data_IF_095144397613
#
_entry.id   IF_095144397613
#
_cell.length_a   1.000
_cell.length_b   1.000
_cell.length_c   1.000
_cell.angle_alpha   90.00
_cell.angle_beta   90.00
_cell.angle_gamma   90.00
#
_symmetry.space_group_name_H-M   'P 1'
#
loop_
_entity.id
_entity.type
_entity.pdbx_description
1 polymer ?
#
# COMPACT_ATOMS: atom_id res chain seq x y z
N UNK A 1 12.56 -7.34 -3.51
CA UNK A 1 11.61 -6.78 -3.00
C UNK A 1 11.87 -6.15 -1.71
N UNK A 2 11.57 -7.12 -0.68
CA UNK A 2 11.78 -7.05 1.02
C UNK A 2 12.96 -5.81 1.24
N UNK A 3 13.93 -6.09 0.55
CA UNK A 3 15.32 -5.30 1.73
C UNK A 3 14.94 -3.46 0.93
N UNK A 4 14.34 -3.52 -0.17
CA UNK A 4 14.03 -2.44 -0.63
C UNK A 4 12.68 -1.79 0.27
N UNK A 5 12.01 -2.50 0.42
CA UNK A 5 10.96 -1.91 1.27
C UNK A 5 11.21 -1.61 2.71
N UNK A 6 11.51 -1.95 2.86
CA UNK A 6 12.61 -1.82 4.31
C UNK A 6 13.93 -0.41 4.32
N UNK A 7 14.40 -0.42 2.96
CA UNK A 7 15.54 1.16 2.94
C UNK A 7 14.24 1.89 2.92
N UNK A 8 13.07 1.97 2.36
CA UNK A 8 12.22 2.84 1.59
C UNK A 8 11.11 3.39 3.07
N UNK A 9 11.08 2.42 3.83
CA UNK A 9 10.37 2.39 5.63
C UNK A 9 11.07 3.37 6.19
N UNK A 10 13.07 3.22 5.88
CA UNK A 10 13.74 3.75 6.98
C UNK A 10 13.83 5.43 6.93
N UNK A 11 13.78 5.76 5.22
CA UNK A 11 13.76 6.91 4.45
C UNK A 11 12.19 7.38 4.97
N UNK A 12 11.24 7.34 4.34
CA UNK A 12 9.85 7.69 4.95
C UNK A 12 8.90 6.79 4.93
N UNK A 13 8.56 6.67 6.12
CA UNK A 13 7.03 5.71 6.64
C UNK A 13 5.94 5.89 6.12
N UNK A 14 5.66 7.15 5.62
CA UNK A 14 4.02 7.70 4.95
C UNK A 14 4.48 8.19 3.47
N UNK A 15 5.05 7.41 2.54
CA UNK A 15 6.08 7.40 1.30
C UNK A 15 4.65 6.90 0.38
N UNK A 16 4.21 7.22 -0.53
CA UNK A 16 2.86 7.24 -1.25
C UNK A 16 3.57 5.97 -1.72
N UNK A 17 4.40 6.06 -2.95
CA UNK A 17 5.60 4.90 -3.46
C UNK A 17 5.56 3.86 -2.79
N UNK A 18 5.65 3.60 -1.00
CA UNK A 18 5.87 2.86 -0.61
C UNK A 18 5.02 1.56 -0.03
N UNK A 19 3.62 2.80 0.06
CA UNK A 19 2.39 2.01 0.46
C UNK A 19 2.37 1.46 -0.99
N UNK A 20 1.90 1.50 -2.02
CA UNK A 20 1.79 0.59 -3.60
C UNK A 20 3.19 -0.38 -3.58
N UNK A 21 4.41 0.17 -3.40
CA UNK A 21 5.16 -1.15 -3.49
C UNK A 21 4.65 -2.67 -2.67
N UNK A 22 4.41 -2.06 -1.07
CA UNK A 22 4.05 -3.10 0.06
C UNK A 22 2.70 -4.06 -0.47
N UNK A 23 1.73 -2.91 -0.71
CA UNK A 23 0.34 -3.64 -1.13
C UNK A 23 0.38 -4.50 -2.54
N UNK A 24 1.20 -4.40 -3.60
CA UNK A 24 1.73 -5.19 -4.20
C UNK A 24 2.35 -6.25 -3.55
N UNK A 25 3.43 -6.20 -3.18
CA UNK A 25 4.19 -7.45 -1.99
C UNK A 25 3.50 -8.38 -1.74
N UNK A 26 2.36 -7.59 -0.97
CA UNK A 26 1.14 -8.56 -0.22
C UNK A 26 0.43 -9.62 -0.97
N UNK A 27 0.23 -8.67 -2.31
CA UNK A 27 -0.96 -9.33 -3.15
C UNK A 27 0.01 -10.86 -3.80
N UNK A 28 1.03 -10.14 -4.26
CA UNK A 28 2.35 -10.95 -4.75
C UNK A 28 1.90 -12.60 -3.75
N UNK A 29 2.14 -12.25 -2.18
CA UNK A 29 2.29 -13.24 -1.50
C UNK A 29 0.97 -13.62 -1.59
N UNK A 30 0.03 -13.37 -1.70
CA UNK A 30 -1.42 -13.90 -1.92
C UNK A 30 -1.67 -14.97 -2.68
N UNK A 31 -0.72 -14.67 -4.00
CA UNK A 31 -1.16 -15.49 -5.53
C UNK A 31 -0.28 -16.35 -4.95
N UNK A 32 0.84 -16.37 -4.68
CA UNK A 32 2.41 -17.29 -5.17
C UNK A 32 2.98 -17.38 -3.31
N UNK A 33 2.34 -18.20 -2.83
CA UNK A 33 2.47 -18.34 -1.33
C UNK A 33 3.86 -19.15 -0.97
N UNK A 34 4.98 -18.32 -0.46
CA UNK A 34 6.27 -19.39 -0.16
C UNK A 34 6.47 -20.83 0.75
N UNK A 35 6.66 -21.54 -0.07
CA UNK A 35 6.87 -22.62 0.08
C UNK A 35 8.01 -23.46 1.26
N UNK A 36 8.98 -22.43 1.19
CA UNK A 36 10.62 -22.88 2.04
C UNK A 36 9.82 -22.26 3.77
N UNK A 37 9.61 -23.55 4.13
CA UNK A 37 9.40 -22.68 5.63
C UNK A 37 10.12 -21.46 6.20
N UNK A 38 11.82 -21.84 5.88
CA UNK A 38 12.77 -20.87 7.13
C UNK A 38 12.65 -19.28 5.98
N UNK A 39 12.50 -19.41 5.14
CA UNK A 39 11.95 -18.27 3.71
C UNK A 39 10.85 -17.39 4.42
N UNK A 40 9.71 -18.55 4.51
CA UNK A 40 8.52 -17.89 5.26
C UNK A 40 8.60 -17.16 6.66
N UNK A 41 9.66 -17.59 7.04
CA UNK A 41 9.56 -17.24 9.05
C UNK A 41 10.28 -15.82 8.89
N UNK A 42 11.40 -15.83 7.92
CA UNK A 42 12.10 -14.35 7.90
C UNK A 42 11.15 -13.64 7.35
N UNK A 43 10.20 -13.84 6.37
CA UNK A 43 9.10 -12.73 5.72
C UNK A 43 8.48 -12.70 6.91
N UNK A 44 7.88 -13.49 7.18
CA UNK A 44 7.02 -12.87 8.35
C UNK A 44 7.46 -11.71 9.43
N UNK A 45 8.30 -12.25 9.87
CA UNK A 45 9.28 -11.38 10.75
C UNK A 45 9.64 -10.21 10.28
N UNK A 46 10.41 -9.80 9.20
CA UNK A 46 9.85 -9.08 8.54
C UNK A 46 8.70 -8.02 8.29
N UNK A 47 7.35 -9.21 7.95
CA UNK A 47 6.32 -8.90 8.11
C UNK A 47 5.82 -7.69 8.94
N UNK A 48 6.32 -8.38 9.92
CA UNK A 48 6.32 -7.63 11.40
C UNK A 48 6.61 -6.06 12.09
N UNK A 49 7.49 -6.06 11.13
CA UNK A 49 8.07 -4.48 11.02
C UNK A 49 7.40 -3.55 10.16
N UNK A 50 6.52 -3.59 9.49
CA UNK A 50 5.63 -3.04 8.29
C UNK A 50 4.30 -2.72 9.33
N UNK A 51 3.71 -3.20 10.16
CA UNK A 51 2.86 -2.93 10.99
C UNK A 51 1.55 -3.55 10.09
N UNK A 52 1.42 -4.39 9.18
CA UNK A 52 0.52 -4.91 8.23
C UNK A 52 0.56 -6.68 8.63
N UNK A 53 0.12 -6.98 9.96
CA UNK A 53 0.12 -7.99 11.07
C UNK A 53 -0.98 -7.66 12.16
N UNK A 54 -1.79 -8.42 11.98
CA UNK A 54 -3.00 -8.66 13.24
C UNK A 54 -3.01 -9.46 13.70
N UNK A 55 -2.15 -10.09 14.93
CA UNK A 55 -1.63 -11.46 15.39
C UNK A 55 -1.23 -12.43 14.98
N UNK A 56 -1.61 -13.23 14.00
CA UNK A 56 -0.41 -14.46 13.39
C UNK A 56 -1.43 -14.09 11.77
N UNK A 57 -2.20 -13.54 12.08
CA UNK A 57 -2.18 -12.35 10.52
C UNK A 57 -2.12 -11.59 9.32
N UNK A 58 -1.97 -11.83 8.38
CA UNK A 58 -1.73 -10.36 7.26
C UNK A 58 -3.24 -9.70 7.44
N UNK A 59 -3.19 -8.49 7.61
CA UNK A 59 -4.49 -7.36 7.70
C UNK A 59 -4.69 -7.58 6.23
N UNK A 60 -6.32 -7.62 5.70
CA UNK A 60 -6.58 -7.20 4.48
C UNK A 60 -5.67 -6.22 3.77
N UNK A 61 -5.57 -6.40 2.67
CA UNK A 61 -4.85 -5.66 1.34
C UNK A 61 -6.18 -4.25 1.76
N UNK A 62 -7.13 -4.40 1.00
CA UNK A 62 -8.36 -3.67 1.40
C UNK A 62 -8.36 -2.45 2.52
N UNK A 63 -8.17 -2.94 3.80
CA UNK A 63 -8.01 -2.29 4.85
C UNK A 63 -7.55 -1.09 5.19
N UNK A 64 -5.89 -1.78 4.69
CA UNK A 64 -4.82 -1.29 4.71
C UNK A 64 -4.78 -0.19 3.26
N UNK A 65 -5.27 -0.05 2.27
CA UNK A 65 -5.06 0.89 1.44
C UNK A 65 -6.59 1.55 2.17
N UNK A 66 -7.45 1.52 2.91
CA UNK A 66 -8.36 2.49 3.30
C UNK A 66 -7.77 3.20 4.45
N UNK A 67 -7.14 2.63 5.26
CA UNK A 67 -6.52 2.90 6.38
C UNK A 67 -5.63 4.65 6.33
N UNK A 68 -4.61 3.95 4.91
CA UNK A 68 -3.82 4.82 4.34
C UNK A 68 -4.58 6.09 3.59
N UNK A 69 -5.52 5.56 3.20
CA UNK A 69 -6.45 7.40 1.95
C UNK A 69 -7.28 7.72 3.11
N UNK A 70 -7.43 7.30 4.13
CA UNK A 70 -8.05 8.34 5.75
C UNK A 70 -6.87 9.33 6.52
N UNK A 71 -5.95 8.21 6.71
CA UNK A 71 -4.71 9.15 6.80
C UNK A 71 -4.15 10.43 5.83
N UNK A 72 -4.03 9.80 5.03
CA UNK A 72 -3.78 10.87 3.69
C UNK A 72 -4.85 11.49 2.72
N UNK A 73 -5.69 11.80 3.09
CA UNK A 73 -6.99 12.32 2.13
C UNK A 73 -6.55 13.66 1.45
N UNK A 74 -5.78 14.13 2.27
CA UNK A 74 -5.53 15.32 1.60
C UNK A 74 -4.50 16.00 0.57
N UNK A 75 -3.63 14.45 0.40
CA UNK A 75 -2.50 14.69 -0.46
C UNK A 75 -2.85 14.05 -1.62
N UNK A 76 -2.44 14.61 -2.71
CA UNK A 76 -2.96 14.18 -4.28
C UNK A 76 -2.21 12.81 -4.65
N UNK A 77 -1.12 13.16 -4.43
CA UNK A 77 0.06 12.14 -4.66
C UNK A 77 0.05 10.28 -3.98
N UNK A 78 -0.66 10.69 -2.94
CA UNK A 78 -1.30 9.43 -1.58
C UNK A 78 -2.53 9.04 -2.65
N UNK A 79 -3.55 9.54 -3.09
CA UNK A 79 -4.75 9.40 -3.15
C UNK A 79 -4.60 8.46 -4.42
N UNK A 80 -3.73 9.33 -5.22
CA UNK A 80 -3.29 8.30 -6.74
C UNK A 80 -2.92 7.18 -6.65
N UNK A 81 -1.82 6.83 -5.51
CA UNK A 81 -1.37 5.22 -5.18
C UNK A 81 -2.15 4.44 -4.53
N UNK A 82 -3.15 5.25 -3.71
CA UNK A 82 -3.96 4.57 -3.45
C UNK A 82 -5.10 3.91 -4.12
N UNK A 83 -5.36 5.17 -5.23
CA UNK A 83 -6.43 4.73 -6.37
C UNK A 83 -5.16 3.32 -7.18
N UNK A 84 -4.24 3.58 -7.62
CA UNK A 84 -3.54 2.29 -8.25
C UNK A 84 -4.10 1.16 -7.50
N UNK A 85 -3.54 1.21 -5.88
CA UNK A 85 -3.84 -0.17 -4.93
C UNK A 85 -5.38 -0.64 -5.50
N UNK A 86 -6.51 0.41 -5.09
CA UNK A 86 -8.31 -0.34 -5.34
C UNK A 86 -7.93 -1.21 -6.65
N UNK A 87 -7.55 -0.38 -7.63
CA UNK A 87 -7.35 -1.60 -8.94
C UNK A 87 -6.60 -2.46 -9.08
N UNK A 88 -5.54 -2.56 -8.45
CA UNK A 88 -4.85 -3.98 -7.88
C UNK A 88 -5.78 -4.93 -7.12
N UNK A 89 -6.43 -4.30 -6.12
CA UNK A 89 -7.36 -5.56 -5.03
C UNK A 89 -8.35 -5.98 -5.82
N UNK A 90 -9.01 -5.09 -6.58
CA UNK A 90 -9.73 -5.51 -7.18
C UNK A 90 -10.64 -4.53 -8.61
N UNK A 91 -10.22 -4.85 -9.81
CA UNK A 91 -10.30 -4.41 -10.90
C UNK A 91 -11.81 -3.97 -11.07
N UNK A 92 -12.75 -4.64 -10.71
CA UNK A 92 -14.20 -4.22 -10.60
C UNK A 92 -14.32 -2.64 -10.04
N UNK A 93 -13.43 -2.26 -8.97
CA UNK A 93 -13.63 -0.76 -8.57
C UNK A 93 -12.72 0.23 -9.41
N UNK A 94 -12.73 0.50 -10.73
CA UNK A 94 -12.13 1.01 -11.71
C UNK A 94 -13.14 2.55 -11.55
N UNK A 95 -14.17 2.87 -11.61
CA UNK A 95 -14.95 3.85 -11.46
C UNK A 95 -14.23 4.81 -10.65
N UNK A 96 -14.56 3.63 -9.19
CA UNK A 96 -14.21 4.25 -7.62
C UNK A 96 -12.95 4.75 -7.59
N UNK A 97 -11.97 4.13 -8.20
CA UNK A 97 -10.10 4.60 -8.49
C UNK A 97 -10.11 6.16 -9.38
N UNK A 98 -10.61 5.93 -11.01
CA UNK A 98 -11.08 7.35 -11.42
C UNK A 98 -11.43 8.51 -10.66
N UNK A 99 -12.39 8.20 -10.16
CA UNK A 99 -13.23 8.87 -9.19
C UNK A 99 -12.07 9.61 -8.04
N UNK A 100 -11.53 9.05 -7.37
CA UNK A 100 -10.33 9.16 -6.55
C UNK A 100 -9.20 10.11 -7.10
N UNK A 101 -8.73 10.02 -8.75
CA UNK A 101 -7.93 10.37 -9.10
C UNK A 101 -8.16 11.68 -9.58
N UNK A 102 -9.81 12.03 -10.04
CA UNK A 102 -10.13 13.39 -10.45
C UNK A 102 -10.98 13.92 -9.97
N UNK A 103 -11.44 13.76 -9.05
CA UNK A 103 -12.00 14.57 -7.57
C UNK A 103 -10.87 15.31 -7.21
N UNK A 104 -10.37 16.98 -7.68
CA UNK A 104 -9.47 18.30 -6.94
C UNK A 104 -10.69 18.84 -6.16
N UNK A 105 -9.89 19.17 -5.04
CA UNK A 105 -9.92 19.94 -3.96
C UNK A 105 -9.24 20.74 -3.82
N UNK A 106 -9.70 22.17 -3.91
CA UNK A 106 -8.51 23.33 -4.03
C UNK A 106 -7.59 23.22 -2.42
N UNK A 107 -8.28 22.27 -1.50
CA UNK A 107 -7.82 21.67 -0.15
C UNK A 107 -6.39 20.90 -0.23
N UNK A 108 -6.27 20.24 -1.29
CA UNK A 108 -5.34 19.19 -1.48
C UNK A 108 -3.69 19.67 -1.56
N UNK A 109 -2.54 18.80 -0.85
CA UNK A 109 -1.10 19.25 -1.11
C UNK A 109 -1.06 19.32 -2.28
N UNK A 110 -0.01 19.01 -2.78
CA UNK A 110 0.64 18.95 -3.99
C UNK A 110 0.19 19.09 -5.48
N UNK A 111 -1.11 19.79 -5.53
CA UNK A 111 -1.65 20.09 -6.35
C UNK A 111 -0.27 21.08 -7.70
N UNK A 112 0.83 21.11 -7.47
CA UNK A 112 1.77 21.55 -8.26
C UNK A 112 2.55 20.69 -9.17
N UNK A 113 2.53 21.11 -10.84
CA UNK A 113 3.27 20.14 -11.51
C UNK A 113 4.43 20.78 -10.83
N UNK A 114 5.65 20.47 -10.68
CA UNK A 114 6.61 20.85 -10.66
C UNK A 114 7.55 20.22 -11.93
#
# INVERSE_FOLDING_TARGET
>A
MLRCLKRMKKLDTNNAKFHSCLMKFLKMMELEPVTDERLRTIIDDELKTFNVKQGDSIRKIEDLNEEFLKKNSNSLTHRAEAAKVMLLINPTNNLKAIEYLTTLDPNFTDQNLK
#
